data_IF_515462721013
#
_entry.id   IF_515462721013
#
_cell.length_a   1.000
_cell.length_b   1.000
_cell.length_c   1.000
_cell.angle_alpha   90.00
_cell.angle_beta   90.00
_cell.angle_gamma   90.00
#
_symmetry.space_group_name_H-M   'P 1'
#
loop_
_entity.id
_entity.type
_entity.pdbx_description
1 polymer ?
#
# COMPACT_ATOMS: atom_id res chain seq x y z
N UNK A 1 -22.92 11.79 17.39
CA UNK A 1 -21.73 11.83 17.10
C UNK A 1 -20.82 13.05 16.54
N UNK A 2 -19.98 13.49 16.95
CA UNK A 2 -19.44 14.72 16.26
C UNK A 2 -18.41 14.44 15.48
N UNK A 3 -18.12 15.94 14.88
CA UNK A 3 -17.21 15.94 13.63
C UNK A 3 -15.85 15.08 14.18
N UNK A 4 -15.30 15.24 15.13
CA UNK A 4 -14.02 14.44 15.49
C UNK A 4 -14.21 12.55 15.03
N UNK A 5 -15.64 12.41 16.10
CA UNK A 5 -15.75 11.57 15.68
C UNK A 5 -15.95 10.09 14.46
N UNK A 6 -16.54 11.52 13.57
CA UNK A 6 -17.00 10.96 12.04
C UNK A 6 -16.29 11.18 11.52
N UNK A 7 -14.79 12.10 11.59
CA UNK A 7 -13.64 11.56 10.76
C UNK A 7 -12.42 10.58 10.81
N UNK A 8 -12.59 10.42 12.48
CA UNK A 8 -11.93 8.65 13.15
C UNK A 8 -12.91 8.09 12.23
N UNK A 9 -14.15 7.61 11.99
CA UNK A 9 -15.34 7.06 11.84
C UNK A 9 -14.29 6.40 10.02
N UNK A 10 -14.84 7.75 9.38
CA UNK A 10 -14.59 7.97 8.25
C UNK A 10 -13.27 7.70 7.36
N UNK A 11 -11.61 7.26 8.34
CA UNK A 11 -10.41 7.26 8.19
C UNK A 11 -10.37 5.92 8.70
N UNK A 12 -10.49 5.35 9.81
CA UNK A 12 -10.10 4.31 9.92
C UNK A 12 -11.13 2.75 9.70
N UNK A 13 -12.58 2.86 9.83
CA UNK A 13 -13.44 1.99 9.47
C UNK A 13 -13.89 1.98 7.98
N UNK A 14 -14.17 3.10 7.41
CA UNK A 14 -14.41 3.47 6.19
C UNK A 14 -13.25 3.34 4.72
N UNK A 15 -12.31 4.37 5.27
CA UNK A 15 -10.89 4.53 4.42
C UNK A 15 -10.24 3.00 4.49
N UNK A 16 -9.52 2.49 5.74
CA UNK A 16 -8.60 1.87 5.83
C UNK A 16 -8.90 0.29 5.85
N UNK A 17 -10.37 0.36 6.42
CA UNK A 17 -11.11 -1.48 6.69
C UNK A 17 -11.95 -1.64 5.14
N UNK A 18 -13.23 -1.27 5.45
CA UNK A 18 -14.07 -1.11 4.50
C UNK A 18 -13.37 -0.69 2.85
N UNK A 19 -13.04 0.40 2.52
CA UNK A 19 -13.22 0.63 1.11
C UNK A 19 -11.76 -0.19 0.24
N UNK A 20 -10.56 -0.07 1.35
CA UNK A 20 -9.78 -0.92 0.92
C UNK A 20 -9.25 -2.31 0.52
N UNK A 21 -10.39 -2.97 1.45
CA UNK A 21 -10.09 -4.53 1.38
C UNK A 21 -10.88 -4.39 0.37
N UNK A 22 -12.47 -4.03 0.16
CA UNK A 22 -13.15 -4.08 -0.74
C UNK A 22 -12.37 -3.71 -2.27
N UNK A 23 -11.21 -2.73 -2.73
CA UNK A 23 -10.56 -2.93 -3.69
C UNK A 23 -9.36 -4.09 -3.70
N UNK A 24 -8.58 -4.22 -2.26
CA UNK A 24 -7.95 -5.10 -2.83
C UNK A 24 -8.34 -6.78 -2.76
N UNK A 25 -9.46 -7.05 -2.87
CA UNK A 25 -10.04 -7.83 -2.98
C UNK A 25 -10.71 -8.22 -4.82
N UNK A 26 -11.11 -7.20 -5.22
CA UNK A 26 -11.45 -6.63 -6.72
C UNK A 26 -10.03 -6.85 -7.60
N UNK A 27 -9.21 -6.28 -6.97
CA UNK A 27 -7.76 -6.25 -7.84
C UNK A 27 -7.00 -7.77 -7.54
N UNK A 28 -7.14 -8.08 -6.68
CA UNK A 28 -6.58 -9.50 -6.62
C UNK A 28 -6.99 -10.84 -5.74
N UNK A 29 -8.21 -10.58 -6.02
CA UNK A 29 -8.87 -11.84 -5.18
C UNK A 29 -9.08 -13.67 -5.62
N UNK A 30 -9.49 -13.55 -7.00
CA UNK A 30 -8.77 -14.72 -7.70
C UNK A 30 -7.61 -15.65 -7.42
N UNK A 31 -6.80 -15.27 -7.95
CA UNK A 31 -4.90 -15.65 -8.11
C UNK A 31 -4.68 -15.50 -7.42
N UNK A 32 -4.57 -14.63 -5.88
CA UNK A 32 -3.91 -14.83 -4.60
C UNK A 32 -4.34 -15.29 -3.57
N UNK A 33 -3.18 -15.81 -2.58
CA UNK A 33 -3.86 -15.94 -1.39
C UNK A 33 -3.92 -14.65 -0.84
N UNK A 34 -4.73 -14.25 -0.12
CA UNK A 34 -4.82 -12.43 0.40
C UNK A 34 -5.61 -12.96 2.02
N UNK A 35 -5.13 -11.66 2.58
CA UNK A 35 -5.96 -11.92 4.12
C UNK A 35 -5.79 -10.20 4.53
N UNK A 36 -6.99 -9.72 4.42
CA UNK A 36 -6.83 -8.54 6.01
C UNK A 36 -6.60 -8.35 6.75
N UNK A 37 -6.30 -7.40 7.07
CA UNK A 37 -5.54 -7.49 9.02
C UNK A 37 -6.45 -8.03 10.06
N UNK A 38 -7.82 -7.88 9.59
CA UNK A 38 -8.91 -8.52 10.81
C UNK A 38 -8.94 -9.54 11.16
N UNK A 39 -8.77 -10.51 10.03
CA UNK A 39 -8.31 -11.96 9.30
C UNK A 39 -7.25 -12.55 10.14
N UNK A 40 -5.89 -11.55 9.74
CA UNK A 40 -4.60 -11.96 10.90
C UNK A 40 -4.55 -11.70 11.91
N UNK A 41 -5.15 -10.39 12.57
CA UNK A 41 -5.21 -10.04 13.80
C UNK A 41 -6.10 -10.80 15.09
N UNK A 42 -7.42 -11.60 13.91
CA UNK A 42 -8.35 -12.39 15.02
C UNK A 42 -7.68 -13.24 15.32
N UNK A 43 -6.27 -13.93 14.51
CA UNK A 43 -5.83 -15.68 14.11
C UNK A 43 -4.78 -15.44 15.55
N UNK A 44 -3.98 -14.29 15.21
CA UNK A 44 -2.43 -13.87 15.38
C UNK A 44 -2.27 -12.86 16.49
N UNK A 45 -3.22 -12.24 16.44
CA UNK A 45 -3.21 -10.86 17.60
C UNK A 45 -2.97 -9.72 16.72
N UNK A 46 -2.74 -8.36 17.86
CA UNK A 46 -2.07 -7.03 17.23
C UNK A 46 -0.90 -7.36 16.34
N UNK A 47 -0.77 -5.98 15.71
CA UNK A 47 0.47 -5.37 14.82
C UNK A 47 0.34 -6.06 13.50
N UNK A 48 -0.28 -7.07 13.23
CA UNK A 48 -0.66 -7.93 11.84
C UNK A 48 -0.45 -6.66 10.62
N UNK A 49 -0.52 -6.48 9.25
CA UNK A 49 -0.38 -5.93 8.62
C UNK A 49 -1.42 -5.79 8.39
N UNK A 50 -2.02 -4.27 6.98
CA UNK A 50 -3.85 -4.06 6.96
C UNK A 50 -3.78 -5.14 5.62
N UNK A 51 -3.39 -5.49 5.00
CA UNK A 51 -3.42 -6.48 3.82
C UNK A 51 -2.28 -7.39 3.75
N UNK A 52 -2.69 -9.02 3.34
CA UNK A 52 -1.39 -9.33 2.90
C UNK A 52 -1.85 -10.41 1.66
N UNK A 53 -1.08 -10.87 1.34
CA UNK A 53 -0.86 -10.91 -0.29
C UNK A 53 -0.25 -11.57 -0.43
N UNK A 54 -0.54 -12.68 -1.39
CA UNK A 54 1.01 -13.78 -1.68
C UNK A 54 0.62 -14.51 -2.81
N UNK A 55 1.30 -14.63 -4.02
CA UNK A 55 1.44 -15.40 -5.33
C UNK A 55 2.37 -16.10 -4.69
N UNK A 56 2.71 -17.64 -5.15
CA UNK A 56 3.64 -18.58 -4.73
C UNK A 56 4.54 -17.62 -3.93
N UNK A 57 6.21 -17.70 -4.15
CA UNK A 57 6.88 -16.92 -2.87
C UNK A 57 6.84 -15.74 -3.03
N UNK A 58 5.94 -14.82 -3.70
CA UNK A 58 6.12 -13.36 -3.91
C UNK A 58 5.04 -12.97 -2.69
N UNK A 59 5.04 -12.52 -2.03
CA UNK A 59 4.42 -11.69 -0.98
C UNK A 59 4.45 -10.55 -0.73
N UNK A 60 3.18 -9.85 -0.92
CA UNK A 60 3.19 -8.51 -0.51
C UNK A 60 2.19 -7.99 0.91
N UNK A 61 2.70 -7.28 1.58
CA UNK A 61 2.93 -6.54 2.94
C UNK A 61 2.45 -5.35 3.05
N UNK A 62 1.00 -4.88 2.97
CA UNK A 62 0.28 -3.38 2.65
C UNK A 62 0.25 -2.77 4.21
N UNK A 63 0.31 -1.09 3.87
CA UNK A 63 0.16 -0.59 5.30
C UNK A 63 -0.85 0.31 4.26
N UNK A 64 -1.90 0.53 4.94
CA UNK A 64 -2.97 1.52 4.88
C UNK A 64 -2.78 2.83 5.55
N UNK A 65 -2.88 4.13 4.84
CA UNK A 65 -2.86 5.39 5.70
C UNK A 65 -4.18 6.09 5.02
N UNK A 66 -4.86 6.65 5.31
CA UNK A 66 -5.51 7.77 5.53
C UNK A 66 -5.16 9.48 5.65
N UNK A 67 -3.53 9.47 6.13
CA UNK A 67 -3.32 10.98 6.66
C UNK A 67 -3.01 11.95 5.32
N UNK A 68 -3.14 12.85 6.13
CA UNK A 68 -3.48 14.19 5.71
C UNK A 68 -1.86 15.32 6.05
N UNK A 69 -1.51 15.65 5.15
CA UNK A 69 -0.09 16.72 5.58
C UNK A 69 -0.67 18.22 6.09
N UNK A 70 -0.46 18.63 6.89
CA UNK A 70 -1.13 20.04 7.72
C UNK A 70 -0.82 20.67 6.84
N UNK A 71 -1.28 22.06 5.88
CA UNK A 71 -1.23 23.39 5.19
C UNK A 71 0.14 24.29 5.42
N UNK A 72 0.56 24.43 6.61
CA UNK A 72 1.81 25.08 7.21
C UNK A 72 2.89 24.43 6.96
N UNK A 73 2.73 22.83 7.71
CA UNK A 73 3.72 22.40 6.73
C UNK A 73 4.36 21.89 5.02
N UNK A 74 3.00 21.74 4.49
CA UNK A 74 3.35 21.09 3.55
C UNK A 74 3.69 22.69 2.44
N UNK A 75 2.94 23.59 2.75
CA UNK A 75 3.62 24.96 2.03
C UNK A 75 4.71 25.63 2.73
N UNK A 76 5.66 25.31 3.84
CA UNK A 76 6.68 25.97 4.59
C UNK A 76 8.16 26.39 3.67
N UNK A 77 8.12 25.55 2.54
CA UNK A 77 9.04 25.20 1.65
C UNK A 77 10.59 25.10 2.28
N UNK A 78 10.32 24.62 3.18
CA UNK A 78 11.64 24.29 4.14
C UNK A 78 11.89 22.83 3.75
N UNK A 79 12.70 22.10 3.36
CA UNK A 79 12.51 20.51 3.00
C UNK A 79 12.67 19.73 4.78
N UNK A 80 13.60 20.20 5.35
CA UNK A 80 13.52 19.75 6.65
C UNK A 80 12.03 19.78 7.45
N UNK A 81 11.51 20.51 7.67
CA UNK A 81 10.50 20.57 8.06
C UNK A 81 9.15 19.54 7.14
N UNK A 82 9.03 19.65 5.84
CA UNK A 82 8.30 18.53 4.79
C UNK A 82 8.93 17.51 5.30
N UNK A 83 10.28 17.31 5.55
CA UNK A 83 10.75 15.68 5.22
C UNK A 83 10.19 15.19 6.97
N UNK A 84 10.31 16.08 8.11
CA UNK A 84 10.04 15.51 9.48
C UNK A 84 8.44 14.99 9.41
N UNK A 85 7.68 16.12 8.64
CA UNK A 85 6.40 16.31 8.58
C UNK A 85 5.53 14.69 7.89
N UNK A 86 6.51 14.14 7.44
CA UNK A 86 6.15 13.01 6.34
C UNK A 86 7.04 11.82 7.24
N UNK A 87 8.21 11.61 8.29
CA UNK A 87 8.64 10.75 9.13
C UNK A 87 7.58 10.35 10.16
N UNK A 88 7.08 11.93 11.14
CA UNK A 88 6.06 11.79 11.99
C UNK A 88 4.86 10.76 10.82
N UNK A 89 4.35 10.93 9.85
CA UNK A 89 3.37 10.14 9.32
C UNK A 89 3.78 8.63 9.09
N UNK A 90 5.02 8.24 8.62
CA UNK A 90 5.12 7.48 8.01
C UNK A 90 6.36 6.51 8.46
N UNK A 91 6.95 7.14 9.46
CA UNK A 91 8.12 6.43 10.14
C UNK A 91 8.06 6.05 11.68
N UNK A 92 7.47 7.50 12.05
CA UNK A 92 7.46 7.03 13.84
C UNK A 92 6.72 8.32 14.50
N UNK A 93 5.69 7.80 15.18
CA UNK A 93 5.09 9.43 15.43
C UNK A 93 5.77 9.99 16.65
N UNK A 94 5.19 11.00 16.91
CA UNK A 94 5.76 11.70 18.50
C UNK A 94 5.71 11.31 19.89
N UNK A 95 5.34 10.13 20.15
CA UNK A 95 5.24 9.24 20.89
C UNK A 95 6.05 8.25 20.95
N UNK A 96 7.01 8.12 19.87
CA UNK A 96 7.69 7.11 19.48
C UNK A 96 7.60 5.68 18.79
N UNK A 97 5.91 5.53 18.45
CA UNK A 97 5.25 4.66 18.39
C UNK A 97 5.75 4.62 16.53
N UNK A 98 5.77 3.18 16.45
CA UNK A 98 6.24 2.75 14.66
C UNK A 98 4.91 3.22 13.85
N UNK A 99 5.04 3.73 12.88
CA UNK A 99 3.93 4.33 11.28
C UNK A 99 4.65 3.47 10.05
N UNK A 100 3.49 3.63 9.65
CA UNK A 100 3.98 3.54 8.27
C UNK A 100 5.25 2.13 7.67
N UNK A 101 6.20 2.88 7.24
CA UNK A 101 7.36 1.68 6.78
C UNK A 101 7.88 1.21 8.14
N UNK A 102 7.48 1.78 9.51
CA UNK A 102 8.12 1.50 10.84
C UNK A 102 7.12 0.06 11.22
N UNK A 103 6.04 -0.13 10.82
CA UNK A 103 5.03 -1.09 11.04
C UNK A 103 5.60 -1.93 9.76
N UNK A 104 5.80 -1.50 8.79
CA UNK A 104 5.90 -2.61 8.17
C UNK A 104 7.67 -3.76 7.84
N UNK A 105 8.03 -2.55 8.55
CA UNK A 105 9.71 -3.28 9.11
C UNK A 105 8.98 -4.22 10.12
N UNK A 106 8.43 -3.89 11.38
CA UNK A 106 8.16 -5.20 12.54
C UNK A 106 7.71 -5.76 11.78
N UNK A 107 6.56 -5.98 10.95
CA UNK A 107 5.43 -7.35 10.18
C UNK A 107 6.59 -8.41 9.44
N UNK A 108 7.55 -7.63 8.89
CA UNK A 108 8.01 -8.38 8.10
C UNK A 108 9.14 -9.40 9.13
N UNK A 109 9.81 -8.43 9.94
CA UNK A 109 10.57 -9.12 10.92
C UNK A 109 9.90 -9.89 11.99
N UNK A 110 9.14 -9.07 12.53
CA UNK A 110 8.40 -10.23 14.11
C UNK A 110 7.42 -10.90 13.43
N UNK A 111 6.37 -10.74 12.53
CA UNK A 111 5.18 -11.31 12.93
C UNK A 111 5.26 -12.13 11.11
N UNK A 112 6.46 -12.03 9.94
CA UNK A 112 5.86 -12.73 9.49
C UNK A 112 6.60 -14.60 8.73
N UNK A 113 7.47 -14.84 10.13
CA UNK A 113 7.23 -16.56 10.63
C UNK A 113 5.95 -17.00 11.37
N UNK A 114 5.81 -16.24 12.13
CA UNK A 114 4.11 -16.74 12.53
C UNK A 114 3.16 -16.58 11.29
N UNK A 115 2.89 -15.35 10.41
CA UNK A 115 1.55 -15.47 9.65
C UNK A 115 2.00 -16.74 8.34
N UNK A 116 3.42 -17.06 8.11
CA UNK A 116 3.47 -18.14 7.30
C UNK A 116 3.59 -19.82 7.98
N UNK A 117 3.97 -19.71 9.25
CA UNK A 117 4.18 -20.95 9.88
C UNK A 117 2.51 -21.66 10.27
N UNK A 118 1.47 -20.48 10.63
CA UNK A 118 0.39 -20.58 11.63
C UNK A 118 -0.80 -20.25 10.90
N UNK A 119 -0.43 -19.39 9.89
CA UNK A 119 -1.78 -19.26 8.79
C UNK A 119 -1.81 -19.62 7.50
N UNK A 120 -0.51 -18.82 6.30
CA UNK A 120 -0.66 -19.10 5.33
C UNK A 120 0.22 -20.50 4.99
N UNK A 121 0.26 -21.75 5.37
CA UNK A 121 0.58 -22.92 5.96
C UNK A 121 1.39 -23.45 3.93
N UNK A 122 0.78 -22.37 3.26
CA UNK A 122 0.72 -23.09 2.11
C UNK A 122 1.95 -22.22 0.96
N UNK A 123 2.17 -21.34 2.21
CA UNK A 123 3.74 -20.83 1.46
C UNK A 123 4.86 -21.60 1.01
N UNK A 124 5.31 -21.83 0.31
CA UNK A 124 6.73 -22.87 -0.39
C UNK A 124 7.68 -22.27 1.40
N UNK A 125 8.77 -23.62 0.87
CA UNK A 125 9.25 -23.81 1.65
C UNK A 125 10.91 -23.19 0.65
N UNK A 126 10.53 -21.80 0.49
CA UNK A 126 12.16 -21.41 -0.62
C UNK A 126 12.17 -20.13 -0.37
N UNK A 127 13.46 -19.64 -0.60
CA UNK A 127 13.35 -17.63 -0.53
C UNK A 127 12.13 -16.89 -0.84
N UNK A 128 11.85 -16.06 0.03
CA UNK A 128 10.78 -15.34 0.02
C UNK A 128 10.61 -13.86 -0.39
N UNK A 129 10.23 -13.58 -1.55
CA UNK A 129 10.24 -12.25 -2.06
C UNK A 129 9.43 -11.67 -1.26
N UNK A 130 9.29 -10.25 -0.77
CA UNK A 130 9.03 -9.35 -0.11
C UNK A 130 8.77 -8.20 -0.72
N UNK A 131 7.14 -7.93 -1.25
CA UNK A 131 7.26 -6.42 -1.44
C UNK A 131 6.63 -5.56 -0.35
N UNK A 132 7.25 -4.78 0.26
CA UNK A 132 6.77 -3.62 1.43
C UNK A 132 5.76 -2.32 0.76
N UNK A 133 4.48 -2.35 0.61
CA UNK A 133 4.19 -1.24 0.10
C UNK A 133 3.19 -0.64 0.80
N UNK A 134 3.42 0.85 0.76
CA UNK A 134 2.24 1.83 1.52
C UNK A 134 1.07 2.26 0.69
N UNK A 135 -0.25 2.14 0.96
CA UNK A 135 -1.36 2.87 0.28
C UNK A 135 -1.89 4.37 0.91
N UNK A 136 -1.81 5.02 0.13
CA UNK A 136 -2.24 6.37 0.77
C UNK A 136 -3.68 7.22 0.10
N UNK A 137 -3.83 8.01 0.29
CA UNK A 137 -4.80 8.92 -0.16
C UNK A 137 -4.82 10.07 -0.60
N UNK A 138 -3.81 10.89 0.31
CA UNK A 138 -4.02 12.25 0.09
C UNK A 138 -2.31 12.87 -1.26
N UNK A 139 -3.12 12.81 -2.41
CA UNK A 139 -2.20 13.23 -3.39
C UNK A 139 -0.94 14.31 -3.28
N UNK A 140 -0.45 15.13 -1.79
CA UNK A 140 0.19 15.69 -1.51
C UNK A 140 1.52 14.84 -1.20
N UNK A 141 1.38 13.02 -1.57
CA UNK A 141 2.66 12.49 -1.32
C UNK A 141 2.51 11.69 -3.33
N UNK A 142 1.98 11.87 -3.59
CA UNK A 142 2.18 11.80 -5.27
C UNK A 142 2.76 12.96 -5.71
N UNK A 143 4.47 12.98 -5.32
CA UNK A 143 5.17 14.53 -5.78
C UNK A 143 6.62 13.46 -5.92
N UNK A 144 7.49 13.98 -6.70
CA UNK A 144 9.01 13.32 -6.43
C UNK A 144 9.61 13.34 -4.95
N UNK A 145 10.05 12.57 -4.59
CA UNK A 145 10.89 13.02 -3.04
C UNK A 145 10.33 11.89 -2.13
N UNK A 146 9.12 12.01 -1.26
CA UNK A 146 8.53 10.85 -0.40
C UNK A 146 8.60 9.63 -0.37
N UNK A 147 8.63 9.05 -1.63
CA UNK A 147 8.92 7.09 -1.81
C UNK A 147 10.34 7.51 -1.77
N UNK A 148 11.14 8.20 -2.23
CA UNK A 148 12.42 7.65 -2.35
C UNK A 148 13.04 8.20 -0.47
N UNK A 149 12.19 9.41 0.20
CA UNK A 149 12.76 9.38 1.47
C UNK A 149 12.73 7.95 2.57
N UNK A 150 11.28 7.88 2.05
CA UNK A 150 10.75 6.50 2.88
C UNK A 150 11.12 5.58 2.97
N UNK A 151 11.94 5.05 1.20
CA UNK A 151 12.58 3.89 1.15
C UNK A 151 13.99 4.45 1.75
N UNK A 152 14.76 5.55 1.28
CA UNK A 152 16.18 5.55 2.15
C UNK A 152 15.85 5.18 3.77
N UNK A 153 15.07 5.37 4.43
CA UNK A 153 14.76 5.03 5.97
C UNK A 153 14.49 3.78 5.99
N UNK A 154 13.58 3.29 5.22
CA UNK A 154 13.02 1.77 5.44
C UNK A 154 14.40 0.66 5.32
N UNK A 155 15.15 0.94 4.49
CA UNK A 155 16.47 0.07 3.91
C UNK A 155 17.28 0.46 5.46
N UNK A 156 17.24 2.00 5.91
CA UNK A 156 18.14 1.63 7.02
C UNK A 156 17.51 1.01 7.81
N UNK A 157 16.21 0.99 8.48
CA UNK A 157 15.48 0.16 9.17
C UNK A 157 15.97 -1.42 9.06
N UNK A 158 15.68 -2.03 8.22
CA UNK A 158 15.64 -3.54 7.68
C UNK A 158 17.22 -4.23 7.94
N UNK A 159 18.18 -3.01 7.41
CA UNK A 159 19.50 -3.03 7.60
C UNK A 159 20.26 -3.29 9.13
N UNK A 160 19.44 -2.44 9.69
CA UNK A 160 20.00 -2.73 11.47
C UNK A 160 19.27 -3.68 12.32
N UNK A 161 18.10 -4.54 11.72
CA UNK A 161 16.87 -5.34 12.26
C UNK A 161 17.49 -6.66 12.06
N UNK A 162 18.19 -7.16 10.61
CA UNK A 162 19.02 -7.92 9.91
C UNK A 162 17.78 -9.41 9.82
N UNK A 163 17.52 -8.83 8.71
CA UNK A 163 16.15 -10.27 8.15
C UNK A 163 16.60 -11.29 8.29
N UNK A 164 16.10 -12.59 8.15
CA UNK A 164 16.52 -13.70 7.88
C UNK A 164 16.91 -14.01 6.50
N UNK A 165 18.24 -15.03 6.60
CA UNK A 165 18.22 -15.11 5.05
C UNK A 165 17.20 -15.82 3.94
N UNK A 166 16.07 -16.23 4.99
CA UNK A 166 15.14 -16.77 3.70
C UNK A 166 14.09 -15.34 3.25
N UNK A 167 14.40 -14.80 3.77
CA UNK A 167 13.52 -13.39 2.87
C UNK A 167 14.47 -12.49 2.15
N UNK A 168 14.07 -12.01 1.05
CA UNK A 168 14.46 -10.85 0.38
C UNK A 168 13.23 -9.82 0.03
N UNK A 169 13.86 -8.86 0.71
CA UNK A 169 13.10 -8.04 1.18
C UNK A 169 13.49 -6.63 0.08
N UNK A 170 12.39 -6.42 -0.80
CA UNK A 170 12.29 -5.57 -2.07
C UNK A 170 12.30 -3.96 -1.26
N UNK A 171 12.55 -3.04 -1.87
CA UNK A 171 12.12 -1.57 -1.87
C UNK A 171 10.68 -1.60 -1.73
N UNK A 172 10.65 -0.57 -0.70
CA UNK A 172 8.96 -0.05 -0.56
C UNK A 172 8.51 1.00 -1.26
N UNK A 173 7.20 0.81 -1.89
CA UNK A 173 6.76 1.71 -2.77
C UNK A 173 5.68 1.89 -2.17
N UNK A 174 4.63 3.33 -2.27
CA UNK A 174 3.89 3.85 -2.31
C UNK A 174 3.28 4.15 -3.66
N UNK A 175 2.11 3.47 -3.51
CA UNK A 175 0.68 4.20 -4.11
C UNK A 175 -0.35 4.39 -3.91
N UNK A 176 -1.16 4.81 -4.70
CA UNK A 176 -2.43 5.99 -4.43
C UNK A 176 -3.78 5.22 -4.31
N UNK A 177 -4.45 5.13 -3.69
CA UNK A 177 -5.68 4.38 -3.19
C UNK A 177 -6.39 4.29 -4.64
N UNK A 178 -6.65 5.68 -5.49
CA UNK A 178 -7.41 6.23 -6.33
C UNK A 178 -6.62 5.34 -7.33
N UNK A 179 -5.41 5.31 -7.79
CA UNK A 179 -4.56 4.69 -8.88
C UNK A 179 -4.82 3.23 -8.89
N UNK A 180 -4.80 2.73 -7.71
CA UNK A 180 -5.47 1.15 -7.64
C UNK A 180 -6.54 1.31 -7.57
N UNK A 181 -7.56 1.88 -7.58
CA UNK A 181 -8.86 1.86 -8.01
C UNK A 181 -9.54 1.98 -10.14
N UNK A 182 -8.29 3.20 -10.09
CA UNK A 182 -8.12 3.23 -12.12
C UNK A 182 -7.63 2.02 -12.30
N UNK A 183 -6.88 1.36 -11.91
CA UNK A 183 -5.68 0.09 -12.17
C UNK A 183 -6.48 -1.36 -12.03
N UNK A 184 -7.83 -1.12 -10.61
CA UNK A 184 -8.43 -2.22 -10.86
C UNK A 184 -8.53 -3.45 -11.54
N UNK A 185 -9.22 -3.06 -13.03
CA UNK A 185 -9.47 -4.23 -14.21
C UNK A 185 -8.21 -4.78 -14.45
N UNK A 186 -7.46 -3.89 -14.69
CA UNK A 186 -6.01 -4.59 -15.21
C UNK A 186 -5.68 -5.31 -14.38
N UNK A 187 -5.36 -5.14 -12.54
CA UNK A 187 -4.76 -6.23 -12.00
C UNK A 187 -5.90 -7.18 -12.02
N UNK A 188 -7.32 -7.15 -11.92
CA UNK A 188 -8.34 -8.63 -11.98
C UNK A 188 -7.92 -8.91 -13.41
N UNK A 189 -7.88 -8.98 -14.38
CA UNK A 189 -7.35 -9.76 -15.57
C UNK A 189 -6.51 -9.83 -16.17
N UNK A 190 -5.21 -10.06 -15.09
CA UNK A 190 -3.96 -9.75 -15.16
C UNK A 190 -3.47 -9.20 -16.32
N UNK A 191 -3.38 -8.88 -16.43
CA UNK A 191 -3.16 -7.18 -17.73
C UNK A 191 -1.58 -6.48 -16.91
N UNK A 192 -1.80 -6.27 -16.04
CA UNK A 192 -0.69 -5.57 -14.60
C UNK A 192 -0.50 -6.90 -13.79
N UNK A 193 0.72 -7.11 -13.96
CA UNK A 193 1.43 -7.88 -12.28
C UNK A 193 1.89 -7.00 -11.48
N UNK A 194 1.83 -6.91 -10.63
CA UNK A 194 2.65 -6.07 -9.28
C UNK A 194 3.92 -6.27 -9.32
N UNK A 195 3.89 -7.19 -8.78
CA UNK A 195 5.20 -7.85 -8.29
C UNK A 195 6.42 -7.37 -9.75
N UNK A 196 6.05 -7.82 -10.85
CA UNK A 196 6.84 -7.26 -12.24
C UNK A 196 6.91 -5.53 -12.34
N UNK A 197 5.42 -4.85 -12.47
CA UNK A 197 5.83 -3.06 -12.08
C UNK A 197 6.99 -3.04 -11.06
N UNK A 198 6.73 -3.58 -9.44
CA UNK A 198 7.70 -2.92 -8.82
C UNK A 198 9.02 -3.51 -8.88
N UNK A 199 9.72 -4.73 -9.56
CA UNK A 199 10.95 -4.71 -10.15
C UNK A 199 11.43 -4.00 -10.93
N UNK A 200 10.55 -3.54 -12.02
CA UNK A 200 10.88 -2.70 -13.07
C UNK A 200 10.92 -1.51 -12.68
N UNK A 201 9.98 -1.00 -11.22
CA UNK A 201 10.29 0.48 -11.22
C UNK A 201 11.71 0.56 -10.76
N UNK A 202 11.85 -0.57 -9.63
CA UNK A 202 13.65 -0.43 -8.97
C UNK A 202 14.57 -0.46 -9.63
N UNK A 203 14.50 -1.30 -10.73
CA UNK A 203 15.82 -0.85 -12.02
C UNK A 203 15.64 0.18 -12.73
N UNK A 204 14.23 0.77 -13.15
CA UNK A 204 13.89 1.94 -13.75
C UNK A 204 14.81 3.21 -13.18
N UNK A 205 14.53 3.10 -11.50
CA UNK A 205 15.76 4.31 -10.12
C UNK A 205 16.79 3.93 -10.88
N UNK A 206 17.46 2.88 -11.17
CA UNK A 206 19.03 2.56 -10.99
C UNK A 206 19.57 2.97 -12.43
N UNK A 207 18.53 3.08 -13.07
CA UNK A 207 19.14 3.85 -15.08
C UNK A 207 19.61 5.15 -14.79
N UNK A 208 18.77 6.16 -14.19
CA UNK A 208 19.35 7.06 -14.19
C UNK A 208 19.13 7.97 -13.02
N UNK A 209 20.18 9.19 -12.37
CA UNK A 209 19.72 9.83 -11.17
C UNK A 209 18.61 10.51 -10.36
N UNK A 210 18.23 11.01 -11.80
CA UNK A 210 16.71 11.99 -11.46
C UNK A 210 15.27 10.79 -11.63
N UNK A 211 15.62 9.69 -11.53
CA UNK A 211 14.61 8.67 -11.60
C UNK A 211 14.38 8.40 -10.31
N UNK A 212 15.39 8.00 -9.54
CA UNK A 212 15.17 7.78 -7.65
C UNK A 212 14.17 8.40 -6.93
N UNK A 213 14.25 9.73 -7.61
CA UNK A 213 12.97 10.46 -7.15
C UNK A 213 11.72 10.12 -7.75
N UNK A 214 11.71 9.27 -8.80
CA UNK A 214 10.64 9.68 -9.24
C UNK A 214 9.24 8.39 -8.52
N UNK A 215 7.86 8.85 -8.55
CA UNK A 215 7.13 7.98 -7.89
C UNK A 215 6.87 6.78 -8.34
N UNK A 216 6.28 5.83 -7.32
CA UNK A 216 6.28 4.56 -8.55
C UNK A 216 4.29 4.86 -9.01
N UNK A 217 3.97 5.30 -8.35
CA UNK A 217 2.24 5.99 -8.55
C UNK A 217 2.42 6.59 -10.42
N UNK A 218 3.51 7.42 -10.80
CA UNK A 218 3.79 7.46 -12.08
C UNK A 218 4.19 6.77 -13.11
N UNK A 219 5.42 6.19 -12.04
CA UNK A 219 5.90 4.86 -13.20
C UNK A 219 4.47 4.06 -13.52
N UNK A 220 3.25 3.49 -12.82
CA UNK A 220 2.72 2.59 -12.78
C UNK A 220 1.61 2.96 -14.14
N UNK A 221 1.22 4.32 -14.12
CA UNK A 221 0.66 5.13 -14.72
C UNK A 221 0.86 4.87 -15.79
N UNK A 222 2.33 5.24 -16.60
CA UNK A 222 3.35 5.57 -17.77
C UNK A 222 2.69 3.67 -18.46
N UNK A 223 3.28 2.62 -17.29
CA UNK A 223 2.74 1.01 -17.80
C UNK A 223 1.36 0.71 -18.26
N UNK A 224 0.36 1.53 -17.40
CA UNK A 224 -0.86 1.08 -17.82
C UNK A 224 -1.14 1.50 -19.01
N UNK A 225 -0.47 3.02 -19.63
CA UNK A 225 -0.80 3.45 -21.01
C UNK A 225 -0.24 2.56 -21.54
N UNK A 226 0.60 2.25 -21.65
CA UNK A 226 1.69 1.32 -22.77
C UNK A 226 0.66 -0.10 -23.18
N UNK A 227 0.34 -0.48 -22.19
CA UNK A 227 -1.09 -1.67 -22.32
C UNK A 227 -2.65 -1.24 -22.87
N UNK A 228 -2.42 0.25 -22.91
CA UNK A 228 -4.36 0.31 -23.45
C UNK A 228 -4.86 0.95 -22.47
N UNK A 229 -4.44 1.54 -21.41
CA UNK A 229 -4.89 2.43 -20.31
C UNK A 229 -5.39 3.75 -20.98
N UNK A 230 -6.72 3.97 -21.38
CA UNK A 230 -7.75 5.11 -21.06
C UNK A 230 -7.87 6.06 -20.24
N UNK A 231 -8.20 6.98 -19.51
CA UNK A 231 -8.60 8.00 -18.91
C UNK A 231 -10.38 7.77 -19.12
N UNK A 232 -10.86 6.56 -18.49
CA UNK A 232 -12.36 5.82 -18.43
C UNK A 232 -12.59 5.90 -17.05
N UNK A 233 -14.13 6.03 -17.42
CA UNK A 233 -14.88 6.01 -15.87
C UNK A 233 -14.54 4.06 -15.52
N UNK A 234 -14.75 4.12 -14.15
CA UNK A 234 -14.04 3.09 -13.15
C UNK A 234 -14.95 2.25 -13.72
N UNK A 235 -15.15 0.91 -13.67
CA UNK A 235 -16.06 -0.16 -13.63
C UNK A 235 -16.82 -0.44 -12.29
N UNK A 236 -16.11 0.08 -11.10
CA UNK A 236 -16.68 0.11 -10.23
C UNK A 236 -17.63 0.92 -10.05
N UNK A 237 -17.16 2.07 -10.05
CA UNK A 237 -18.31 3.27 -10.66
C UNK A 237 -19.20 3.17 -11.09
N UNK A 238 -19.56 2.37 -12.31
CA UNK A 238 -20.62 2.07 -13.13
C UNK A 238 -21.25 0.99 -12.97
N UNK A 239 -20.69 0.00 -11.51
CA UNK A 239 -21.62 -0.82 -11.19
C UNK A 239 -22.51 -0.50 -9.40
N UNK A 240 -21.58 0.53 -9.18
CA UNK A 240 -22.12 0.67 -7.86
C UNK A 240 -23.21 2.58 -8.31
N UNK A 241 -23.05 2.99 -9.66
CA UNK A 241 -24.23 3.64 -10.01
C UNK A 241 -25.16 2.93 -10.77
N UNK A 242 -25.11 1.92 -11.48
CA UNK A 242 -26.35 0.98 -11.57
C UNK A 242 -27.08 0.32 -10.93
N UNK A 243 -26.70 -0.03 -9.66
CA UNK A 243 -26.84 -0.86 -8.27
C UNK A 243 -27.82 0.56 -7.64
N UNK A 244 -27.35 1.54 -7.48
CA UNK A 244 -28.18 2.63 -7.06
C UNK A 244 -29.37 3.26 -7.91
N UNK A 245 -29.05 2.90 -8.97
CA UNK A 245 -30.22 3.02 -10.12
C UNK A 245 -31.82 1.86 -10.12
N UNK A 246 -30.91 0.44 -9.73
CA UNK A 246 -31.65 -0.37 -9.62
C UNK A 246 -32.70 -0.11 -8.24
N UNK A 247 -31.92 0.34 -6.96
CA UNK A 247 -32.40 0.45 -5.61
C UNK A 247 -33.62 1.47 -5.75
N UNK A 248 -32.76 2.82 -6.73
CA UNK A 248 -34.30 3.89 -6.84
C UNK A 248 -35.16 3.26 -7.53
N UNK A 249 -35.30 2.84 -8.44
CA UNK A 249 -36.24 2.30 -9.12
C UNK A 249 -37.10 0.98 -8.31
N UNK A 250 -36.50 0.46 -7.35
CA UNK A 250 -37.29 -0.42 -6.33
C UNK A 250 -37.83 0.36 -5.04
N UNK A 251 -37.85 1.79 -5.13
CA UNK A 251 -38.34 2.24 -4.04
C UNK A 251 -37.91 2.33 -2.69
N UNK A 252 -35.93 1.40 -2.53
CA UNK A 252 -35.56 1.58 -1.37
C UNK A 252 -34.50 2.48 -0.90
#
# INVERSE_FOLDING_TARGET
MDYANLRSFLGEEFSERFFFYALMKRCFGSNYVNYSGEELEKALGKGMPDYYLRRRNRIFVFECKDVQMAAKKKLSGDYETIKKAIFEKYVVNSKGYAKGIGQLANVIIDKMPSILNEFDKSAPNSVIFIYPVIVYFDDCFNVEGPNYLLNKEFQRIIGKKKVTADYEVKDVVMVNIEQLMRLENFFATEKLDLAYLINCYIEYKEEFELNQVFPFNKYIFQEARKIGYELKKMRWFDEVFDNLKIMDRKGL
#
